data_IF_837144099814
#
_entry.id   IF_837144099814
#
_cell.length_a   1.000
_cell.length_b   1.000
_cell.length_c   1.000
_cell.angle_alpha   90.00
_cell.angle_beta   90.00
_cell.angle_gamma   90.00
#
_symmetry.space_group_name_H-M   'P 1'
#
loop_
_entity.id
_entity.type
_entity.pdbx_description
1 polymer ?
#
# COMPACT_ATOMS: atom_id res chain seq x y z
N UNK A 1 16.55 14.88 24.12
CA UNK A 1 15.31 14.60 22.72
C UNK A 1 14.77 13.45 22.54
N UNK A 2 13.47 13.11 22.73
CA UNK A 2 12.79 12.55 22.84
C UNK A 2 12.94 11.60 21.68
N UNK A 3 12.64 10.42 21.14
CA UNK A 3 12.64 9.39 20.54
C UNK A 3 11.14 9.57 19.88
N UNK A 4 10.77 9.87 19.01
CA UNK A 4 9.78 9.09 18.14
C UNK A 4 9.20 7.92 18.01
N UNK A 5 8.08 7.06 19.06
CA UNK A 5 8.01 5.86 18.77
C UNK A 5 7.42 5.88 17.59
N UNK A 6 8.10 4.68 16.78
CA UNK A 6 6.91 4.32 15.76
C UNK A 6 6.59 3.09 15.74
N UNK A 7 5.25 2.96 15.48
CA UNK A 7 4.83 1.18 15.24
C UNK A 7 4.85 0.70 14.48
N UNK A 8 5.83 -0.39 14.96
CA UNK A 8 5.99 -1.49 13.38
C UNK A 8 4.77 -2.06 12.86
N UNK A 9 3.50 -2.55 11.64
CA UNK A 9 2.68 -3.23 12.06
C UNK A 9 3.35 -4.46 11.55
N UNK A 10 2.70 -5.77 12.05
CA UNK A 10 3.06 -7.21 10.99
C UNK A 10 1.45 -7.25 9.97
N UNK A 11 1.61 -7.55 8.79
CA UNK A 11 0.42 -7.99 8.09
C UNK A 11 1.39 -8.58 6.38
N UNK A 12 0.24 -8.82 6.06
CA UNK A 12 0.92 -9.40 3.92
C UNK A 12 1.10 -8.50 3.41
N UNK A 13 -0.13 -7.06 3.47
CA UNK A 13 -0.03 -5.97 2.83
C UNK A 13 -0.37 -4.60 3.82
N UNK A 14 0.51 -3.97 3.81
CA UNK A 14 0.74 -2.40 4.51
C UNK A 14 0.90 -1.83 3.85
N UNK A 15 0.12 -0.60 4.07
CA UNK A 15 0.36 0.67 3.77
C UNK A 15 1.34 1.83 4.29
N UNK A 16 1.73 2.27 3.90
CA UNK A 16 3.05 2.91 4.16
C UNK A 16 2.86 4.70 3.50
N UNK A 17 3.59 5.59 4.17
CA UNK A 17 3.94 7.40 3.64
C UNK A 17 4.90 6.75 2.73
N UNK A 18 4.27 7.49 1.59
CA UNK A 18 5.20 7.44 0.20
C UNK A 18 6.62 7.94 0.19
N UNK A 19 6.69 9.19 1.49
CA UNK A 19 7.77 9.82 1.42
C UNK A 19 8.61 9.17 2.37
N UNK A 20 8.52 8.44 3.39
CA UNK A 20 9.60 8.43 4.75
C UNK A 20 9.41 6.69 4.88
N UNK A 21 8.19 5.78 4.26
CA UNK A 21 8.16 4.33 4.14
C UNK A 21 7.29 4.28 5.85
N UNK A 22 7.07 5.17 6.55
CA UNK A 22 6.38 4.60 7.73
C UNK A 22 5.56 3.85 7.66
N UNK A 23 4.69 2.94 8.38
CA UNK A 23 3.46 2.17 8.15
C UNK A 23 2.40 2.94 9.19
N UNK A 24 1.46 2.57 8.19
CA UNK A 24 0.18 3.51 8.31
C UNK A 24 -1.07 2.09 8.56
N UNK A 25 -0.95 1.40 8.23
CA UNK A 25 -1.86 0.48 8.03
C UNK A 25 -1.88 -0.76 7.54
N UNK A 26 -2.56 -1.70 8.37
CA UNK A 26 -2.93 -3.12 7.03
C UNK A 26 -4.04 -2.88 6.16
N UNK A 27 -3.91 -3.86 5.39
CA UNK A 27 -5.37 -4.52 4.54
C UNK A 27 -6.36 -4.42 4.77
N UNK A 28 -6.19 -5.28 6.06
CA UNK A 28 -7.51 -5.62 7.07
C UNK A 28 -8.19 -4.38 7.84
N UNK A 29 -7.86 -3.34 7.77
CA UNK A 29 -8.40 -2.14 8.25
C UNK A 29 -9.15 -1.49 7.33
N UNK A 30 -9.03 -2.12 6.61
CA UNK A 30 -9.57 -1.16 5.02
C UNK A 30 -11.25 -0.98 5.40
N UNK A 31 -12.20 -0.33 5.87
CA UNK A 31 -13.67 -0.37 5.55
C UNK A 31 -14.07 -0.43 4.36
N UNK A 32 -13.83 0.62 3.83
CA UNK A 32 -14.33 1.13 2.30
C UNK A 32 -13.60 1.42 1.07
N UNK A 33 -13.32 1.14 -0.25
CA UNK A 33 -12.00 1.46 -1.11
C UNK A 33 -12.87 2.75 -2.28
N UNK A 34 -14.53 3.07 -1.72
CA UNK A 34 -14.86 3.89 -2.92
C UNK A 34 -14.91 5.36 -2.37
N UNK A 35 -13.73 5.25 -2.07
CA UNK A 35 -13.51 7.57 -1.06
C UNK A 35 -13.25 7.95 -2.44
N UNK A 36 -13.12 9.36 -2.39
CA UNK A 36 -11.97 10.41 -3.05
C UNK A 36 -11.54 11.07 -2.34
N UNK A 37 -10.57 11.95 -2.45
CA UNK A 37 -9.59 12.60 -1.69
C UNK A 37 -9.41 13.87 -2.22
N UNK A 38 -8.49 14.61 -2.07
CA UNK A 38 -8.27 15.82 -2.45
C UNK A 38 -7.78 15.51 -4.02
N UNK A 39 -6.59 14.77 -3.56
CA UNK A 39 -5.88 14.13 -4.75
C UNK A 39 -6.04 12.86 -5.07
N UNK A 40 -6.92 12.52 -5.65
CA UNK A 40 -7.97 11.37 -5.95
C UNK A 40 -8.28 10.47 -5.62
N UNK A 41 -8.19 9.16 -5.87
CA UNK A 41 -8.74 7.92 -4.88
C UNK A 41 -8.36 7.94 -3.96
N UNK A 42 -9.30 7.48 -2.58
CA UNK A 42 -8.58 7.53 -1.24
C UNK A 42 -9.83 6.16 -0.85
N UNK A 43 -9.16 5.29 0.06
CA UNK A 43 -9.34 4.57 1.37
C UNK A 43 -9.63 5.44 2.44
N UNK A 44 -10.97 4.20 3.16
CA UNK A 44 -11.54 4.78 4.27
C UNK A 44 -11.01 3.55 5.46
N UNK A 45 -10.37 3.93 6.34
CA UNK A 45 -9.58 2.87 7.04
C UNK A 45 -10.34 2.76 8.83
N UNK A 46 -10.36 1.80 9.37
CA UNK A 46 -11.22 1.93 11.08
C UNK A 46 -9.67 2.37 11.60
N UNK A 47 -8.55 2.19 11.63
CA UNK A 47 -7.71 2.08 12.45
C UNK A 47 -6.04 2.85 11.65
N UNK A 48 -5.63 3.96 11.90
CA UNK A 48 -4.25 4.21 11.59
C UNK A 48 -3.22 4.34 12.51
N UNK A 49 -2.42 4.09 12.23
CA UNK A 49 -0.77 4.23 12.71
C UNK A 49 0.44 5.22 12.38
N UNK A 50 1.33 5.66 13.76
CA UNK A 50 2.11 6.41 12.91
C UNK A 50 1.68 7.89 12.28
N UNK A 51 0.23 8.90 12.93
CA UNK A 51 0.02 9.49 12.44
C UNK A 51 0.09 10.49 13.76
N UNK A 52 0.02 11.64 13.33
CA UNK A 52 -0.43 13.31 14.43
C UNK A 52 -1.77 14.12 13.85
N UNK A 53 -2.82 14.07 14.70
CA UNK A 53 -4.00 14.68 14.44
C UNK A 53 -3.74 16.45 14.29
N UNK A 54 -4.16 17.18 12.98
CA UNK A 54 -4.32 18.55 13.08
C UNK A 54 -5.36 19.26 14.03
N UNK A 55 -5.77 20.36 13.81
CA UNK A 55 -6.64 20.66 14.62
C UNK A 55 -8.19 20.00 14.02
N UNK A 56 -8.98 20.13 15.01
CA UNK A 56 -10.77 19.91 14.17
C UNK A 56 -11.50 21.39 13.28
N UNK A 57 -11.53 20.92 12.15
CA UNK A 57 -12.32 21.69 11.01
C UNK A 57 -13.38 21.41 10.68
N UNK A 58 -14.14 22.37 10.69
CA UNK A 58 -15.69 21.96 10.11
C UNK A 58 -15.48 22.11 8.71
N UNK A 59 -15.86 21.02 7.63
CA UNK A 59 -15.89 21.25 5.92
C UNK A 59 -17.03 20.48 5.73
N UNK A 60 -17.95 21.35 4.75
CA UNK A 60 -18.77 20.81 4.24
C UNK A 60 -17.94 19.67 2.72
N UNK A 61 -18.90 18.37 2.88
CA UNK A 61 -18.24 17.38 1.80
C UNK A 61 -19.21 17.10 1.11
N UNK A 62 -18.99 15.77 -0.24
CA UNK A 62 -20.23 15.96 -0.67
C UNK A 62 -21.33 15.10 0.06
N UNK A 63 -21.27 14.47 0.76
CA UNK A 63 -22.29 13.91 2.04
C UNK A 63 -23.00 14.86 3.15
N UNK A 64 -22.60 15.95 2.83
CA UNK A 64 -22.72 17.23 4.29
C UNK A 64 -21.61 17.90 4.91
N UNK A 65 -21.55 17.89 5.87
CA UNK A 65 -21.17 18.92 7.06
C UNK A 65 -20.54 18.06 7.89
N UNK A 66 -19.02 18.15 7.86
CA UNK A 66 -18.52 17.25 8.62
C UNK A 66 -17.83 18.09 9.81
N UNK A 67 -17.13 17.39 10.75
CA UNK A 67 -16.11 18.09 11.54
C UNK A 67 -14.93 16.90 11.20
N UNK A 68 -13.83 17.42 10.89
CA UNK A 68 -12.69 16.42 10.47
C UNK A 68 -11.27 16.81 10.98
N UNK A 69 -10.10 16.20 11.08
CA UNK A 69 -8.95 16.29 11.15
C UNK A 69 -7.81 15.89 10.47
N UNK A 70 -7.13 16.72 9.95
CA UNK A 70 -6.00 16.88 9.17
C UNK A 70 -4.86 15.50 9.59
N UNK A 71 -4.93 14.49 8.90
CA UNK A 71 -3.86 13.60 9.45
C UNK A 71 -2.16 13.63 8.46
N UNK A 72 -1.36 13.85 9.70
CA UNK A 72 0.34 14.07 9.18
C UNK A 72 0.43 12.72 9.74
N UNK A 73 1.77 12.66 8.75
CA UNK A 73 2.83 11.11 8.81
C UNK A 73 3.44 12.07 10.25
N UNK A 74 3.80 10.78 11.38
CA UNK A 74 4.22 11.53 12.75
C UNK A 74 5.82 11.54 12.13
N UNK A 75 6.55 10.67 11.12
CA UNK A 75 7.80 10.91 10.67
C UNK A 75 8.26 12.35 9.66
N UNK A 76 7.56 12.31 8.57
CA UNK A 76 7.93 13.48 7.94
C UNK A 76 6.77 14.56 7.96
N UNK A 77 5.69 14.41 8.61
CA UNK A 77 4.60 15.40 8.26
C UNK A 77 3.69 16.05 6.93
N UNK A 78 3.99 14.72 6.21
CA UNK A 78 3.39 14.73 4.93
C UNK A 78 1.84 14.67 5.23
N UNK A 79 1.09 15.47 4.78
CA UNK A 79 -0.59 14.78 4.46
C UNK A 79 -0.93 13.72 3.99
N UNK A 80 -1.14 12.83 4.69
CA UNK A 80 -1.70 11.44 4.57
C UNK A 80 -3.15 11.85 3.90
N UNK A 81 -3.78 12.41 4.70
CA UNK A 81 -5.43 12.11 4.22
C UNK A 81 -6.07 13.30 5.66
N UNK A 82 -7.30 12.94 6.18
CA UNK A 82 -8.46 13.26 7.33
C UNK A 82 -8.78 11.99 8.09
N UNK A 83 -9.60 12.65 9.46
CA UNK A 83 -10.27 11.78 10.45
C UNK A 83 -11.33 12.19 10.48
N UNK A 84 -12.38 11.52 10.36
CA UNK A 84 -13.88 11.96 10.64
C UNK A 84 -13.82 12.35 12.26
N UNK A 85 -14.77 13.56 12.54
CA UNK A 85 -14.31 13.17 14.18
C UNK A 85 -15.99 13.09 14.25
N UNK A 86 -16.52 13.85 13.88
CA UNK A 86 -17.97 14.53 13.88
C UNK A 86 -18.70 14.58 12.43
N UNK A 87 -20.17 13.37 12.23
CA UNK A 87 -20.87 13.61 11.55
C UNK A 87 -22.06 14.33 11.62
N UNK A 88 -22.52 15.57 11.31
CA UNK A 88 -23.92 15.58 11.42
C UNK A 88 -25.46 14.76 10.60
N UNK A 89 -25.24 14.34 9.77
CA UNK A 89 -26.06 13.38 8.90
C UNK A 89 -26.02 12.01 9.79
N UNK A 90 -27.55 11.73 10.18
CA UNK A 90 -27.18 10.19 10.54
C UNK A 90 -26.96 8.96 9.85
N UNK A 91 -26.97 9.24 8.76
CA UNK A 91 -26.32 8.23 7.90
C UNK A 91 -24.92 7.89 7.42
N UNK A 92 -24.45 9.38 7.92
CA UNK A 92 -22.93 9.38 7.73
C UNK A 92 -22.00 8.78 8.70
N UNK A 93 -23.16 8.76 10.33
CA UNK A 93 -22.45 8.45 11.52
C UNK A 93 -21.75 7.00 11.41
N UNK A 94 -21.16 6.44 10.44
CA UNK A 94 -20.72 4.95 10.48
C UNK A 94 -19.08 5.54 10.06
N UNK A 95 -19.07 6.70 9.72
CA UNK A 95 -17.68 7.36 9.21
C UNK A 95 -16.61 7.98 10.66
N UNK A 96 -17.66 8.63 11.90
CA UNK A 96 -16.77 8.85 12.54
C UNK A 96 -15.90 7.47 13.73
N UNK A 97 -14.90 8.36 13.93
CA UNK A 97 -13.77 8.05 14.23
C UNK A 97 -12.75 7.33 13.10
N UNK A 98 -13.18 7.00 11.76
CA UNK A 98 -12.31 6.41 11.01
C UNK A 98 -11.64 7.33 9.71
N UNK A 99 -10.48 7.06 9.43
CA UNK A 99 -9.59 8.07 8.24
C UNK A 99 -9.54 8.01 7.55
N UNK A 100 -9.60 8.48 6.12
CA UNK A 100 -9.43 8.51 4.69
C UNK A 100 -7.67 8.47 4.75
N UNK A 101 -7.22 7.69 3.62
CA UNK A 101 -6.27 8.16 3.68
C UNK A 101 -6.08 7.78 2.01
N UNK A 102 -5.30 8.96 1.37
CA UNK A 102 -5.56 9.26 -0.22
C UNK A 102 -4.15 8.37 -0.84
N UNK A 103 -4.65 7.60 -2.13
CA UNK A 103 -3.65 6.86 -2.43
C UNK A 103 -2.63 7.32 -3.16
N UNK A 104 -2.48 8.51 -3.48
CA UNK A 104 -1.34 9.57 -3.88
C UNK A 104 -0.08 9.75 -3.00
N UNK A 105 -0.86 9.69 -1.59
CA UNK A 105 0.30 9.77 -0.59
C UNK A 105 0.81 8.40 -0.09
N UNK A 106 0.53 7.50 -0.24
CA UNK A 106 0.84 5.98 0.37
C UNK A 106 1.66 4.71 -0.92
N UNK A 107 2.55 4.32 -0.54
CA UNK A 107 2.76 2.95 -0.53
C UNK A 107 2.20 1.71 -0.47
N UNK A 108 1.92 0.51 -1.10
CA UNK A 108 2.18 -0.48 -0.61
C UNK A 108 3.23 -1.74 -0.76
N UNK A 109 3.45 -2.03 1.04
CA UNK A 109 4.54 -3.16 1.13
C UNK A 109 3.79 -4.43 0.63
N UNK A 110 3.81 -5.26 0.07
CA UNK A 110 3.73 -6.48 -0.09
C UNK A 110 5.11 -7.75 0.83
N UNK A 111 4.79 -7.50 1.94
CA UNK A 111 5.55 -8.70 2.80
C UNK A 111 5.64 -10.52 2.54
N UNK A 112 4.62 -10.34 2.38
CA UNK A 112 4.31 -12.02 1.88
C UNK A 112 5.64 -12.66 0.24
N UNK A 113 5.64 -11.39 -0.37
CA UNK A 113 6.09 -11.79 -1.41
C UNK A 113 7.90 -11.74 -1.12
N UNK A 114 8.58 -10.72 0.00
CA UNK A 114 9.96 -10.95 0.28
C UNK A 114 10.31 -12.36 0.26
N UNK A 115 9.36 -13.74 1.11
CA UNK A 115 9.72 -14.97 1.52
C UNK A 115 9.82 -15.44 0.18
N UNK A 116 8.47 -15.17 -0.73
CA UNK A 116 9.44 -15.76 -2.59
C UNK A 116 10.63 -15.46 -3.35
N UNK A 117 10.91 -14.43 -2.87
CA UNK A 117 12.27 -13.77 -3.91
C UNK A 117 13.18 -14.34 -3.22
N UNK A 118 13.34 -14.41 -2.15
CA UNK A 118 14.38 -15.02 -1.03
C UNK A 118 14.91 -16.33 -1.28
N UNK A 119 13.71 -17.34 -1.64
CA UNK A 119 13.87 -18.75 -1.91
C UNK A 119 14.73 -18.86 -3.29
N UNK A 120 14.39 -17.72 -4.64
CA UNK A 120 14.59 -17.58 -5.60
C UNK A 120 16.39 -17.48 -5.43
N UNK A 121 16.76 -16.39 -4.67
CA UNK A 121 18.48 -15.71 -4.76
C UNK A 121 18.66 -17.37 -3.97
N UNK A 122 18.18 -17.97 -2.87
CA UNK A 122 19.21 -19.49 -2.40
C UNK A 122 19.46 -19.91 -3.49
N UNK A 123 18.84 -20.25 -4.50
CA UNK A 123 18.50 -21.63 -5.13
C UNK A 123 19.56 -21.15 -6.46
N UNK A 124 19.83 -19.77 -6.70
CA UNK A 124 20.82 -19.68 -7.95
C UNK A 124 22.10 -19.40 -7.30
N UNK A 125 22.47 -19.22 -5.65
CA UNK A 125 23.45 -19.65 -5.52
C UNK A 125 24.58 -21.08 -5.05
N UNK A 126 23.31 -22.23 -5.76
CA UNK A 126 23.73 -23.23 -5.49
C UNK A 126 24.02 -24.01 -6.76
N UNK A 127 23.62 -23.17 -7.57
CA UNK A 127 23.56 -23.85 -9.44
C UNK A 127 25.35 -23.24 -9.70
N UNK A 128 26.25 -23.14 -9.17
CA UNK A 128 27.57 -22.15 -9.49
C UNK A 128 28.62 -23.01 -9.27
N UNK A 129 28.64 -24.54 -8.61
CA UNK A 129 29.58 -25.44 -7.78
C UNK A 129 29.88 -26.36 -8.87
N UNK A 130 29.08 -26.45 -9.88
CA UNK A 130 29.57 -27.56 -10.89
C UNK A 130 29.55 -27.24 -12.46
N UNK A 131 30.14 -26.62 -12.99
CA UNK A 131 30.54 -26.06 -14.37
C UNK A 131 31.95 -26.98 -14.08
N UNK A 132 31.53 -27.73 -14.41
CA UNK A 132 32.85 -28.84 -15.05
C UNK A 132 32.68 -28.94 -16.53
N UNK A 133 33.26 -28.79 -18.18
CA UNK A 133 33.71 -29.07 -19.01
C UNK A 133 32.21 -29.89 -19.64
N UNK A 134 31.71 -29.01 -20.79
CA UNK A 134 31.04 -29.21 -21.85
C UNK A 134 30.95 -28.22 -22.87
N UNK A 135 32.02 -28.43 -23.54
CA UNK A 135 32.00 -27.77 -24.99
C UNK A 135 31.28 -28.51 -26.20
N UNK A 136 30.17 -27.33 -26.32
CA UNK A 136 29.50 -27.47 -27.62
C UNK A 136 28.44 -26.55 -27.74
N UNK A 137 28.93 -25.65 -29.28
CA UNK A 137 28.56 -24.72 -29.98
C UNK A 137 27.13 -25.08 -29.93
N UNK A 138 26.41 -23.34 -30.18
CA UNK A 138 24.92 -23.30 -31.30
C UNK A 138 23.92 -22.54 -30.67
N UNK A 139 24.19 -21.05 -30.60
CA UNK A 139 22.79 -20.21 -31.63
C UNK A 139 22.41 -20.09 -30.40
N UNK A 140 22.16 -18.66 -29.99
CA UNK A 140 21.22 -17.96 -29.81
C UNK A 140 20.37 -17.24 -30.76
N UNK A 141 18.60 -16.54 -30.59
CA UNK A 141 17.77 -15.88 -31.24
C UNK A 141 17.19 -16.64 -32.01
N UNK A 142 15.54 -16.25 -32.60
CA UNK A 142 14.61 -15.42 -31.99
C UNK A 142 13.44 -15.95 -32.06
N UNK A 143 12.83 -15.29 -31.52
CA UNK A 143 11.38 -14.82 -31.95
C UNK A 143 10.01 -15.72 -32.55
N UNK A 144 9.19 -15.88 -31.22
CA UNK A 144 7.79 -15.51 -32.19
C UNK A 144 7.20 -15.75 -33.49
N UNK A 145 6.48 -16.53 -34.19
CA UNK A 145 5.37 -16.17 -34.51
C UNK A 145 4.14 -17.22 -35.39
N UNK A 146 3.14 -17.14 -35.31
CA UNK A 146 1.98 -18.06 -35.82
C UNK A 146 1.49 -19.25 -35.25
N UNK A 147 0.06 -18.88 -35.64
CA UNK A 147 -0.71 -19.84 -35.24
C UNK A 147 -1.11 -20.82 -36.63
N UNK A 148 -1.76 -21.50 -36.49
CA UNK A 148 -2.45 -22.24 -37.87
C UNK A 148 -1.68 -23.31 -38.01
N UNK A 149 -1.82 -24.70 -38.38
CA UNK A 149 -2.88 -25.74 -38.51
C UNK A 149 -2.78 -26.59 -38.42
N UNK A 150 -4.33 -27.68 -37.45
CA UNK A 150 -4.25 -28.88 -36.80
C UNK A 150 -4.23 -29.66 -38.55
N UNK A 151 -3.48 -30.82 -38.06
CA UNK A 151 -4.23 -31.64 -39.45
C UNK A 151 -3.26 -32.81 -38.95
N UNK A 152 -3.88 -33.92 -38.26
CA UNK A 152 -4.11 -35.40 -37.81
C UNK A 152 -3.84 -35.85 -39.59
N UNK A 153 -2.98 -36.57 -40.12
CA UNK A 153 -3.45 -38.46 -40.82
C UNK A 153 -1.70 -38.60 -41.49
#
# INVERSE_FOLDING_TARGET
MGQLFKEYLSGDLIYCCSICKAHAATHDQIYAKTFQGRFGPAYLFNHVVNVCLGPREERILMTGLHTVMDIHCSSCFQILGWRYEKAYEEKEKYKEGKYIMEKARMDVENIANLFIRNSWKSRQQVASSHVSECNCAGVLLDALESAEVCGCS
#
